data_IF_838829614086
#
_entry.id   IF_838829614086
#
_cell.length_a   1.000
_cell.length_b   1.000
_cell.length_c   1.000
_cell.angle_alpha   90.00
_cell.angle_beta   90.00
_cell.angle_gamma   90.00
#
_symmetry.space_group_name_H-M   'P 1'
#
loop_
_entity.id
_entity.type
_entity.pdbx_description
1 polymer ?
#
# COMPACT_ATOMS: atom_id res chain seq x y z
N UNK A 1 -7.05 36.22 -44.15
CA UNK A 1 -8.17 36.00 -43.92
C UNK A 1 -8.46 35.86 -42.50
N UNK A 2 -8.60 36.69 -41.79
CA UNK A 2 -9.06 36.92 -39.99
C UNK A 2 -10.26 36.07 -39.76
N UNK A 3 -10.16 35.28 -38.62
CA UNK A 3 -11.15 34.59 -37.98
C UNK A 3 -11.80 35.11 -37.01
N UNK A 4 -13.04 35.49 -36.94
CA UNK A 4 -14.02 35.98 -35.71
C UNK A 4 -13.90 34.74 -34.87
N UNK A 5 -13.56 35.36 -33.39
CA UNK A 5 -13.15 34.61 -32.23
C UNK A 5 -14.47 35.06 -31.17
N UNK A 6 -15.69 33.88 -31.20
CA UNK A 6 -16.71 34.78 -30.01
C UNK A 6 -16.09 34.08 -28.90
N UNK A 7 -16.09 34.43 -27.88
CA UNK A 7 -15.53 34.34 -26.44
C UNK A 7 -16.81 33.72 -25.31
N UNK A 8 -17.15 32.79 -24.96
CA UNK A 8 -18.22 32.59 -24.41
C UNK A 8 -17.99 31.90 -22.58
N UNK A 9 -18.17 32.87 -21.98
CA UNK A 9 -17.89 32.46 -20.14
C UNK A 9 -18.81 32.38 -19.08
N UNK A 10 -18.52 31.56 -18.09
CA UNK A 10 -19.46 31.73 -17.05
C UNK A 10 -19.82 33.24 -16.38
N UNK A 11 -21.01 33.21 -15.61
CA UNK A 11 -22.09 34.65 -14.93
C UNK A 11 -20.55 34.91 -14.01
N UNK A 12 -20.31 33.70 -13.15
CA UNK A 12 -19.47 34.14 -11.94
C UNK A 12 -17.67 34.10 -12.23
N UNK A 13 -17.19 34.51 -13.46
CA UNK A 13 -16.23 34.42 -13.76
C UNK A 13 -15.64 35.99 -12.84
N UNK A 14 -14.54 35.79 -11.91
CA UNK A 14 -14.27 37.12 -11.04
C UNK A 14 -13.38 38.27 -12.26
N UNK A 15 -13.17 37.70 -13.36
CA UNK A 15 -12.31 38.86 -13.99
C UNK A 15 -12.52 38.43 -15.17
N UNK A 16 -13.36 38.70 -16.40
CA UNK A 16 -14.18 38.57 -17.53
C UNK A 16 -12.94 39.69 -18.70
N UNK A 17 -12.36 40.19 -18.08
CA UNK A 17 -11.73 41.76 -19.09
C UNK A 17 -10.11 40.27 -19.31
N UNK A 18 -9.59 39.88 -18.52
CA UNK A 18 -8.53 39.18 -18.59
C UNK A 18 -8.34 38.56 -19.62
N UNK A 19 -10.28 37.30 -19.81
CA UNK A 19 -9.93 36.62 -20.91
C UNK A 19 -9.56 36.62 -22.28
N UNK A 20 -10.02 37.48 -22.70
CA UNK A 20 -8.94 37.46 -23.94
C UNK A 20 -7.66 37.05 -24.12
N UNK A 21 -6.83 37.65 -23.44
CA UNK A 21 -5.32 37.27 -23.19
C UNK A 21 -5.12 36.04 -22.86
N UNK A 22 -6.06 35.63 -21.77
CA UNK A 22 -5.80 33.67 -21.84
C UNK A 22 -6.25 33.02 -23.05
N UNK A 23 -7.28 33.40 -23.76
CA UNK A 23 -7.93 32.64 -25.07
C UNK A 23 -7.00 32.95 -26.41
N UNK A 24 -6.34 34.04 -25.98
CA UNK A 24 -4.65 34.53 -27.06
C UNK A 24 -3.89 32.97 -27.02
N UNK A 25 -3.50 32.70 -26.05
CA UNK A 25 -2.47 31.77 -25.48
C UNK A 25 -3.12 30.34 -25.99
N UNK A 26 -4.55 30.22 -25.73
CA UNK A 26 -5.33 28.87 -25.85
C UNK A 26 -5.30 28.18 -27.29
N UNK A 27 -5.67 29.54 -28.45
CA UNK A 27 -5.66 29.59 -29.74
C UNK A 27 -4.33 29.30 -30.46
N UNK A 28 -3.45 30.14 -29.62
CA UNK A 28 -1.79 30.00 -30.45
C UNK A 28 -1.53 28.46 -30.43
N UNK A 29 -1.29 28.18 -31.95
CA UNK A 29 -0.47 27.18 -32.67
C UNK A 29 0.66 26.60 -31.67
N UNK A 30 0.89 25.54 -31.10
CA UNK A 30 2.17 24.88 -30.62
C UNK A 30 2.64 24.03 -30.62
N UNK A 31 3.66 23.66 -30.25
CA UNK A 31 4.36 22.45 -31.44
C UNK A 31 3.80 20.83 -31.45
N UNK A 32 3.26 20.86 -31.76
CA UNK A 32 2.78 18.81 -31.97
C UNK A 32 3.34 18.20 -32.09
N UNK A 33 3.42 17.37 -30.85
CA UNK A 33 4.36 16.03 -30.51
C UNK A 33 3.87 14.72 -31.90
N UNK A 34 4.90 14.41 -32.82
CA UNK A 34 4.39 13.65 -33.92
C UNK A 34 3.75 12.55 -33.44
N UNK A 35 2.37 11.60 -33.66
CA UNK A 35 1.85 11.25 -33.54
C UNK A 35 3.02 9.91 -33.30
N UNK A 36 2.80 9.07 -31.80
CA UNK A 36 3.29 7.99 -31.96
C UNK A 36 2.63 6.91 -32.72
N UNK A 37 3.32 5.82 -33.31
CA UNK A 37 2.25 4.66 -33.48
C UNK A 37 2.63 3.45 -32.68
N UNK A 38 1.84 2.96 -32.46
CA UNK A 38 1.98 1.61 -31.58
C UNK A 38 2.92 0.44 -32.00
N UNK A 39 4.05 0.28 -31.35
CA UNK A 39 4.71 -1.17 -31.48
C UNK A 39 4.99 -1.81 -30.39
N UNK A 40 4.43 -3.22 -31.02
CA UNK A 40 4.91 -4.01 -29.90
C UNK A 40 6.16 -3.88 -28.72
N UNK A 41 6.94 -3.41 -27.81
CA UNK A 41 8.08 -3.96 -27.98
C UNK A 41 8.77 -5.24 -28.44
N UNK A 42 8.13 -6.33 -27.53
CA UNK A 42 8.59 -7.78 -28.13
C UNK A 42 7.76 -8.14 -29.08
N UNK A 43 8.04 -8.34 -30.42
CA UNK A 43 7.50 -9.17 -31.68
C UNK A 43 6.69 -10.30 -31.54
N UNK A 44 6.27 -10.82 -31.84
CA UNK A 44 5.70 -12.10 -31.76
C UNK A 44 6.96 -13.01 -32.45
N UNK A 45 7.39 -13.81 -31.71
CA UNK A 45 8.94 -14.60 -32.30
C UNK A 45 8.72 -16.19 -32.38
N UNK A 46 8.03 -16.35 -32.91
CA UNK A 46 7.64 -17.61 -33.00
C UNK A 46 8.83 -18.81 -32.66
N UNK A 47 10.01 -18.40 -32.20
CA UNK A 47 10.89 -19.60 -32.41
C UNK A 47 11.33 -19.04 -30.29
N UNK A 48 10.63 -18.62 -30.33
CA UNK A 48 10.24 -18.29 -27.87
C UNK A 48 8.97 -19.16 -27.99
N UNK A 49 9.28 -20.16 -27.32
CA UNK A 49 8.42 -20.60 -26.67
C UNK A 49 8.08 -20.16 -24.72
N UNK A 50 6.55 -19.40 -24.72
CA UNK A 50 6.64 -19.25 -23.79
C UNK A 50 6.45 -20.63 -22.41
N UNK A 51 7.09 -20.08 -21.31
CA UNK A 51 6.93 -21.07 -19.78
C UNK A 51 5.63 -20.69 -19.58
N UNK A 52 5.18 -22.58 -19.79
CA UNK A 52 3.51 -22.60 -19.02
C UNK A 52 4.09 -23.39 -17.60
N UNK A 53 3.15 -22.99 -16.81
CA UNK A 53 3.46 -23.83 -15.58
C UNK A 53 2.12 -25.79 -16.10
N UNK A 54 2.63 -26.58 -15.42
CA UNK A 54 2.50 -27.85 -15.88
C UNK A 54 0.92 -27.59 -15.32
N UNK A 55 0.23 -27.29 -14.33
CA UNK A 55 -0.72 -27.33 -13.34
C UNK A 55 -1.74 -26.01 -14.00
N UNK A 56 -2.79 -26.71 -14.63
CA UNK A 56 -4.00 -25.69 -14.78
C UNK A 56 -4.63 -25.54 -13.81
N UNK A 57 -5.51 -23.64 -13.57
CA UNK A 57 -5.65 -23.59 -12.49
C UNK A 57 -7.29 -24.56 -12.01
N UNK A 58 -7.81 -24.43 -10.70
CA UNK A 58 -8.59 -25.00 -10.44
C UNK A 58 -9.92 -24.70 -11.17
N UNK A 59 -10.30 -26.07 -11.79
CA UNK A 59 -11.88 -25.78 -11.99
C UNK A 59 -12.88 -26.29 -11.80
N UNK A 60 -13.79 -25.04 -11.13
CA UNK A 60 -14.61 -24.97 -10.18
C UNK A 60 -16.10 -25.58 -11.08
N UNK A 61 -16.75 -26.89 -10.85
CA UNK A 61 -17.72 -27.45 -11.73
C UNK A 61 -19.14 -26.28 -11.08
N UNK A 62 -19.99 -26.46 -12.27
CA UNK A 62 -21.68 -25.71 -12.15
C UNK A 62 -21.98 -25.59 -10.85
N UNK A 63 -21.95 -27.67 -10.58
CA UNK A 63 -22.70 -27.75 -8.85
C UNK A 63 -22.07 -27.15 -8.15
N UNK A 64 -20.70 -27.18 -7.66
CA UNK A 64 -19.75 -26.40 -6.76
C UNK A 64 -20.11 -24.86 -6.66
N UNK A 65 -20.02 -24.03 -7.90
CA UNK A 65 -20.08 -22.89 -7.98
C UNK A 65 -21.93 -22.76 -7.17
N UNK A 66 -22.71 -23.30 -7.59
CA UNK A 66 -24.14 -23.27 -7.17
C UNK A 66 -23.98 -23.38 -5.57
N UNK A 67 -23.46 -24.61 -4.85
CA UNK A 67 -23.19 -25.02 -3.88
C UNK A 67 -22.67 -23.98 -3.00
N UNK A 68 -21.58 -23.23 -3.41
CA UNK A 68 -20.95 -21.71 -2.69
C UNK A 68 -22.16 -20.74 -2.85
N UNK A 69 -22.87 -20.22 -3.63
CA UNK A 69 -23.75 -19.60 -3.87
C UNK A 69 -24.57 -19.79 -2.51
N UNK A 70 -25.41 -20.75 -2.02
CA UNK A 70 -25.92 -21.67 -1.21
C UNK A 70 -25.44 -20.92 -0.17
N UNK A 71 -24.04 -21.48 0.59
CA UNK A 71 -23.54 -20.99 1.56
C UNK A 71 -23.32 -19.29 1.76
N UNK A 72 -23.29 -18.38 0.72
CA UNK A 72 -22.97 -16.91 0.38
C UNK A 72 -24.64 -16.76 1.35
N UNK A 73 -26.09 -17.05 0.41
CA UNK A 73 -27.05 -16.99 1.15
C UNK A 73 -27.79 -16.97 2.44
N UNK A 74 -26.81 -18.22 3.30
CA UNK A 74 -26.92 -18.66 4.15
C UNK A 74 -26.49 -17.38 4.95
N UNK A 75 -25.21 -16.54 4.62
CA UNK A 75 -24.47 -16.31 5.53
C UNK A 75 -24.97 -14.49 5.38
N UNK A 76 -25.73 -14.37 4.70
CA UNK A 76 -26.59 -13.13 4.54
C UNK A 76 -27.55 -12.62 5.46
N UNK A 77 -27.15 -13.05 6.22
CA UNK A 77 -27.72 -11.97 7.78
C UNK A 77 -27.74 -10.23 7.13
N UNK A 78 -29.38 -10.23 6.03
CA UNK A 78 -29.74 -9.18 6.15
C UNK A 78 -28.93 -7.80 6.50
N UNK A 79 -27.95 -7.83 5.95
CA UNK A 79 -27.39 -5.85 5.42
C UNK A 79 -27.80 -5.93 4.03
N UNK A 80 -28.79 -4.80 4.57
CA UNK A 80 -29.71 -4.31 3.18
C UNK A 80 -28.39 -3.85 2.35
N UNK A 81 -28.30 -4.07 1.07
CA UNK A 81 -27.35 -3.80 -0.03
C UNK A 81 -27.30 -2.32 0.13
N UNK A 82 -26.38 -1.87 1.41
CA UNK A 82 -26.47 -0.51 0.83
C UNK A 82 -25.07 -0.23 -0.25
N UNK A 83 -26.09 0.69 -1.80
CA UNK A 83 -25.17 0.85 -2.74
C UNK A 83 -23.72 1.18 -2.13
N UNK A 84 -22.98 0.26 -2.23
CA UNK A 84 -21.58 0.86 -2.31
C UNK A 84 -21.52 1.99 -3.12
N UNK A 85 -21.58 3.10 -3.07
CA UNK A 85 -21.36 4.12 -3.95
C UNK A 85 -19.74 4.94 -3.00
N UNK A 86 -18.56 4.18 -4.01
CA UNK A 86 -17.63 4.33 -3.68
C UNK A 86 -16.89 5.72 -3.64
N UNK A 87 -17.54 6.99 -3.91
CA UNK A 87 -17.15 8.04 -4.66
C UNK A 87 -18.19 9.06 -3.46
N UNK A 88 -19.05 8.28 -2.42
CA UNK A 88 -19.37 9.41 -1.53
C UNK A 88 -18.49 10.13 -0.36
N UNK A 89 -17.31 9.63 -0.17
CA UNK A 89 -16.44 10.09 0.60
C UNK A 89 -15.30 10.82 -0.19
N UNK A 90 -15.36 10.56 -1.41
CA UNK A 90 -14.06 11.04 -2.55
C UNK A 90 -14.58 12.44 -2.77
N UNK A 91 -14.37 13.73 -2.48
CA UNK A 91 -14.89 15.07 -2.39
C UNK A 91 -13.87 15.18 -3.64
N UNK A 92 -12.71 14.83 -4.16
CA UNK A 92 -12.24 15.15 -5.11
C UNK A 92 -13.19 15.41 -6.15
N UNK A 93 -13.70 14.09 -6.49
CA UNK A 93 -14.98 14.17 -7.79
C UNK A 93 -16.03 14.98 -7.49
N UNK A 94 -16.26 15.92 -6.42
CA UNK A 94 -17.57 16.73 -6.60
C UNK A 94 -17.17 17.24 -7.39
N UNK A 95 -18.54 18.07 -8.49
CA UNK A 95 -18.44 19.28 -8.78
C UNK A 95 -18.51 20.89 -8.82
N UNK A 96 -18.52 20.95 -7.06
CA UNK A 96 -18.97 21.76 -6.24
C UNK A 96 -17.74 22.19 -4.87
N UNK A 97 -17.12 22.62 -5.08
CA UNK A 97 -16.01 23.13 -3.81
C UNK A 97 -14.82 23.98 -4.49
N UNK A 98 -14.38 25.12 -4.09
CA UNK A 98 -13.37 25.66 -4.73
C UNK A 98 -12.06 24.95 -5.02
N UNK A 99 -11.81 24.98 -6.31
CA UNK A 99 -10.30 24.38 -6.79
C UNK A 99 -9.46 25.11 -5.79
N UNK A 100 -8.84 24.63 -4.79
CA UNK A 100 -7.69 25.04 -4.50
C UNK A 100 -6.50 23.78 -5.35
N UNK A 101 -6.17 24.02 -5.99
CA UNK A 101 -5.28 23.81 -6.75
C UNK A 101 -4.02 23.14 -5.71
N UNK A 102 -4.14 21.86 -5.31
CA UNK A 102 -2.96 20.93 -5.10
C UNK A 102 -2.35 20.90 -6.00
N UNK A 103 -0.90 21.47 -6.24
CA UNK A 103 -0.16 21.22 -7.54
C UNK A 103 0.79 20.30 -6.99
N UNK A 104 0.51 18.57 -6.83
CA UNK A 104 1.51 17.91 -6.55
C UNK A 104 2.43 17.64 -7.73
N UNK A 105 3.51 18.49 -8.07
CA UNK A 105 4.46 18.30 -8.46
C UNK A 105 5.10 17.35 -7.95
N UNK A 106 5.05 16.17 -8.73
CA UNK A 106 5.94 15.31 -9.01
C UNK A 106 6.81 15.13 -9.76
N UNK A 107 8.17 16.24 -9.32
CA UNK A 107 8.83 15.99 -9.98
C UNK A 107 9.97 15.04 -10.01
N UNK A 108 9.96 13.89 -10.97
CA UNK A 108 10.43 13.02 -10.34
C UNK A 108 12.15 12.91 -11.77
N UNK A 109 12.96 13.73 -11.20
CA UNK A 109 14.17 14.23 -11.52
C UNK A 109 15.03 12.73 -12.03
N UNK A 110 15.00 11.70 -12.58
CA UNK A 110 15.73 10.62 -13.12
C UNK A 110 17.02 11.67 -14.03
N UNK A 111 17.93 11.91 -13.10
CA UNK A 111 19.31 11.86 -13.99
C UNK A 111 19.96 10.45 -13.58
N UNK A 112 19.59 9.67 -14.68
CA UNK A 112 20.40 8.47 -14.53
C UNK A 112 22.15 9.06 -15.54
N UNK A 113 22.95 9.18 -14.66
CA UNK A 113 24.15 9.48 -15.06
C UNK A 113 25.38 8.24 -14.57
N UNK A 114 25.75 7.39 -15.19
CA UNK A 114 26.82 6.34 -15.49
C UNK A 114 28.44 6.82 -15.23
N UNK A 115 28.85 7.09 -14.64
CA UNK A 115 30.28 7.12 -14.29
C UNK A 115 30.80 6.25 -12.78
N UNK A 116 32.32 6.15 -12.76
CA UNK A 116 32.53 5.17 -11.94
C UNK A 116 33.40 6.22 -10.67
N UNK A 117 33.59 5.78 -10.29
CA UNK A 117 35.28 6.34 -8.97
C UNK A 117 35.07 7.56 -7.61
N UNK A 118 35.04 6.86 -6.83
CA UNK A 118 35.83 7.23 -5.07
C UNK A 118 35.97 8.63 -4.87
N UNK A 119 35.04 8.98 -3.92
CA UNK A 119 35.57 9.89 -2.70
C UNK A 119 34.58 9.46 -1.37
N UNK A 120 35.24 9.12 -0.16
CA UNK A 120 34.48 8.78 1.10
C UNK A 120 34.47 10.89 1.06
N UNK A 121 33.12 11.56 1.67
CA UNK A 121 33.42 11.87 2.71
C UNK A 121 31.80 12.44 3.38
N UNK A 122 31.55 12.43 4.79
CA UNK A 122 30.24 13.04 4.95
C UNK A 122 29.05 12.23 4.70
N UNK A 123 28.92 10.78 5.37
CA UNK A 123 27.15 10.25 4.85
C UNK A 123 26.44 11.36 6.33
N UNK A 124 25.81 12.04 5.86
CA UNK A 124 24.36 12.99 6.23
C UNK A 124 23.57 11.56 6.35
N UNK A 125 22.94 10.68 7.42
CA UNK A 125 21.70 9.92 6.91
C UNK A 125 21.09 10.40 6.40
N UNK A 126 20.94 9.89 4.90
CA UNK A 126 20.09 9.76 4.21
C UNK A 126 18.96 8.84 4.36
N UNK A 127 17.64 9.01 5.12
CA UNK A 127 16.51 8.70 5.51
C UNK A 127 16.12 7.90 4.23
N UNK A 128 16.19 6.80 3.78
CA UNK A 128 15.55 6.37 2.65
C UNK A 128 14.05 6.74 2.86
N UNK A 129 13.69 7.36 2.34
CA UNK A 129 11.69 8.09 2.54
C UNK A 129 10.83 6.44 2.03
N UNK A 130 11.38 5.55 2.30
CA UNK A 130 10.43 4.29 2.06
C UNK A 130 9.39 4.06 3.06
N UNK A 131 8.48 4.03 2.83
CA UNK A 131 7.19 3.93 3.79
C UNK A 131 6.44 2.88 4.42
N UNK A 132 7.09 1.39 2.89
CA UNK A 132 6.98 -0.38 2.99
C UNK A 132 8.28 -0.68 3.16
N UNK A 133 7.60 -1.94 3.81
CA UNK A 133 8.76 -3.11 3.82
C UNK A 133 7.94 -4.74 3.66
N UNK A 134 8.53 -5.55 3.23
CA UNK A 134 8.05 -6.91 3.29
C UNK A 134 9.09 -8.10 3.36
N UNK A 135 9.02 -8.46 4.03
CA UNK A 135 9.98 -10.12 4.24
C UNK A 135 9.90 -10.83 3.18
N UNK A 136 10.96 -11.50 2.00
CA UNK A 136 11.25 -12.41 1.42
C UNK A 136 11.26 -13.58 2.05
N UNK A 137 10.12 -14.62 1.05
CA UNK A 137 10.06 -16.50 1.29
C UNK A 137 11.45 -16.77 1.99
N UNK A 138 11.65 -17.40 3.24
CA UNK A 138 13.11 -17.58 3.38
C UNK A 138 12.86 -19.21 3.92
N UNK A 139 13.69 -20.30 3.19
CA UNK A 139 13.41 -21.69 2.96
C UNK A 139 13.95 -22.10 4.95
N UNK A 140 14.83 -21.00 5.57
CA UNK A 140 15.42 -21.28 6.87
C UNK A 140 14.81 -21.27 7.95
N UNK A 141 13.09 -20.68 8.07
CA UNK A 141 12.49 -19.95 9.33
C UNK A 141 11.15 -21.06 9.12
N UNK A 142 11.36 -22.26 9.74
CA UNK A 142 10.38 -23.28 10.26
C UNK A 142 10.32 -23.97 11.27
N UNK A 143 11.76 -24.17 12.13
CA UNK A 143 11.88 -25.23 12.88
C UNK A 143 11.49 -24.51 14.27
N UNK A 144 11.40 -23.44 14.70
CA UNK A 144 11.20 -22.82 16.02
C UNK A 144 10.20 -21.63 16.37
N UNK A 145 9.24 -21.84 15.72
CA UNK A 145 7.72 -20.76 16.26
C UNK A 145 6.64 -21.81 16.61
N UNK A 146 7.09 -22.50 17.54
CA UNK A 146 5.92 -23.15 18.56
C UNK A 146 6.03 -23.56 19.47
N UNK A 147 5.57 -23.50 20.81
CA UNK A 147 3.95 -23.09 20.45
C UNK A 147 3.48 -22.18 21.39
N UNK A 148 2.31 -21.21 20.85
CA UNK A 148 1.63 -20.09 21.16
C UNK A 148 1.48 -20.07 22.28
N UNK A 149 1.41 -19.18 23.27
CA UNK A 149 0.78 -19.13 24.26
C UNK A 149 -0.89 -19.49 24.63
N UNK A 150 -0.96 -19.95 25.67
CA UNK A 150 -1.97 -20.57 26.30
C UNK A 150 -2.83 -19.34 25.75
N UNK A 151 -2.82 -18.41 26.58
CA UNK A 151 -4.04 -17.50 26.05
C UNK A 151 -4.07 -16.76 25.14
N UNK A 152 -2.77 -16.32 24.08
CA UNK A 152 -3.28 -16.34 22.37
C UNK A 152 -4.06 -17.48 21.65
N UNK A 153 -4.06 -18.88 21.91
CA UNK A 153 -4.59 -19.87 21.67
C UNK A 153 -6.26 -19.62 22.07
N UNK A 154 -6.52 -19.52 23.17
CA UNK A 154 -7.63 -19.67 23.94
C UNK A 154 -8.79 -18.38 23.08
N UNK A 155 -7.66 -17.17 22.76
CA UNK A 155 -8.85 -16.29 22.19
C UNK A 155 -8.33 -16.49 20.80
N UNK A 156 -7.71 -17.44 19.97
CA UNK A 156 -8.16 -17.44 18.86
C UNK A 156 -8.91 -18.75 18.33
N UNK A 157 -9.08 -19.84 19.10
CA UNK A 157 -10.13 -20.63 19.38
C UNK A 157 -11.69 -19.67 19.60
N UNK A 158 -11.57 -19.19 20.80
CA UNK A 158 -13.00 -18.28 20.83
C UNK A 158 -13.34 -17.33 19.10
N UNK A 159 -13.06 -16.90 18.64
CA UNK A 159 -12.96 -15.89 17.49
C UNK A 159 -12.87 -16.82 16.30
N UNK A 160 -12.35 -18.01 16.11
CA UNK A 160 -12.56 -18.98 15.12
C UNK A 160 -11.55 -19.00 14.14
N UNK A 161 -10.29 -17.96 14.28
CA UNK A 161 -9.50 -17.74 13.51
C UNK A 161 -8.69 -18.39 13.06
N UNK A 162 -8.29 -18.77 11.82
CA UNK A 162 -7.10 -19.69 10.78
C UNK A 162 -5.77 -19.31 10.95
N UNK A 163 -4.80 -19.76 11.04
CA UNK A 163 -3.45 -19.83 11.44
C UNK A 163 -2.97 -19.24 10.42
N UNK A 164 -3.53 -19.39 9.27
CA UNK A 164 -2.87 -18.09 8.10
C UNK A 164 -3.64 -17.05 7.89
N UNK A 165 -4.69 -16.71 9.08
CA UNK A 165 -5.03 -15.53 8.86
C UNK A 165 -4.23 -14.12 9.21
N UNK A 166 -4.23 -13.01 8.30
CA UNK A 166 -3.07 -11.92 8.66
C UNK A 166 -3.80 -10.93 9.90
N UNK A 167 -2.74 -10.74 10.28
CA UNK A 167 -2.98 -9.84 11.95
C UNK A 167 -1.70 -8.91 11.76
N UNK A 168 -1.96 -7.44 12.76
CA UNK A 168 -1.27 -6.78 12.85
C UNK A 168 -0.87 -6.47 14.22
N UNK A 169 0.18 -6.27 14.26
CA UNK A 169 1.25 -5.22 15.76
C UNK A 169 1.12 -3.87 14.84
N UNK A 170 1.02 -3.13 16.16
CA UNK A 170 1.07 -1.69 15.96
C UNK A 170 2.07 -1.31 16.81
N UNK A 171 3.04 -0.42 16.37
CA UNK A 171 3.90 -0.08 17.24
C UNK A 171 3.64 1.49 17.37
N UNK A 172 3.44 2.13 18.51
CA UNK A 172 3.09 3.39 18.55
C UNK A 172 4.20 4.38 19.14
N UNK A 173 4.68 5.66 18.58
CA UNK A 173 5.10 6.59 19.10
C UNK A 173 5.93 6.86 20.90
N UNK A 174 4.79 6.37 21.76
CA UNK A 174 4.64 6.81 23.06
C UNK A 174 5.88 5.64 23.70
N UNK A 175 5.77 4.10 22.82
CA UNK A 175 6.63 2.90 23.17
C UNK A 175 7.76 2.85 22.80
N UNK A 176 8.28 4.04 22.06
CA UNK A 176 9.68 3.90 21.02
C UNK A 176 10.62 4.25 22.16
N UNK A 177 10.51 4.17 23.47
CA UNK A 177 11.51 5.05 24.53
C UNK A 177 12.29 5.99 23.85
N UNK A 178 13.45 6.87 24.29
CA UNK A 178 14.69 7.67 23.44
C UNK A 178 14.34 7.73 22.24
N UNK A 179 13.97 6.44 21.22
CA UNK A 179 13.99 6.80 19.81
C UNK A 179 13.04 7.20 19.66
N UNK A 180 13.20 8.05 17.69
CA UNK A 180 12.90 8.11 16.88
C UNK A 180 12.17 6.99 16.32
N UNK A 181 10.96 7.13 15.87
CA UNK A 181 10.10 6.34 14.80
C UNK A 181 10.59 6.10 13.91
N UNK A 182 10.97 7.13 13.25
CA UNK A 182 12.34 6.42 12.29
C UNK A 182 13.23 5.67 12.41
N UNK A 183 13.43 5.88 13.99
CA UNK A 183 14.94 4.92 13.89
C UNK A 183 14.75 3.83 14.29
N UNK A 184 13.03 3.66 14.78
CA UNK A 184 12.90 1.89 14.88
C UNK A 184 12.49 1.42 13.84
N UNK A 185 11.68 2.32 13.04
CA UNK A 185 11.46 2.08 11.21
C UNK A 185 12.52 1.79 10.61
N UNK A 186 14.23 2.47 10.98
CA UNK A 186 15.02 1.77 10.25
C UNK A 186 15.55 0.57 10.59
N UNK A 187 15.45 0.17 11.67
CA UNK A 187 16.02 -1.41 12.44
C UNK A 187 15.16 -1.93 11.87
N UNK A 188 13.51 -1.55 11.88
CA UNK A 188 12.29 -2.90 11.61
C UNK A 188 13.03 -3.38 10.39
N UNK A 189 13.13 -2.67 9.68
CA UNK A 189 13.46 -2.22 7.70
C UNK A 189 14.88 -3.36 7.74
N UNK A 190 15.87 -3.04 8.45
CA UNK A 190 16.72 -4.48 8.53
C UNK A 190 16.51 -5.82 9.03
N UNK A 191 15.70 -5.99 10.39
CA UNK A 191 15.22 -7.16 10.73
C UNK A 191 14.40 -7.67 9.38
N UNK A 192 13.31 -7.40 8.63
CA UNK A 192 12.66 -7.96 7.69
C UNK A 192 13.48 -8.01 6.39
N UNK A 193 14.77 -7.02 6.25
CA UNK A 193 15.71 -7.72 5.18
C UNK A 193 16.44 -8.74 5.43
N UNK A 194 16.47 -8.79 6.79
CA UNK A 194 17.38 -10.25 7.35
C UNK A 194 16.63 -11.58 7.23
N UNK A 195 15.39 -11.42 7.03
CA UNK A 195 14.17 -12.66 7.24
C UNK A 195 14.62 -12.91 8.34
N UNK A 196 14.53 -12.08 9.44
CA UNK A 196 14.54 -12.44 11.22
C UNK A 196 13.04 -12.50 11.20
N UNK A 197 11.81 -11.92 10.53
CA UNK A 197 10.71 -11.64 10.47
C UNK A 197 10.14 -12.76 9.68
N UNK A 198 9.08 -13.72 9.60
CA UNK A 198 8.64 -14.63 8.61
C UNK A 198 7.40 -13.98 8.11
N UNK A 199 6.60 -14.48 7.52
CA UNK A 199 5.39 -13.81 6.43
C UNK A 199 5.19 -12.15 7.25
N UNK A 200 6.43 -11.47 7.00
CA UNK A 200 5.83 -9.95 7.68
C UNK A 200 6.11 -8.75 6.45
N UNK A 201 5.06 -8.11 6.55
CA UNK A 201 4.79 -6.58 5.72
C UNK A 201 4.74 -5.56 7.16
N UNK A 202 5.64 -4.46 6.91
CA UNK A 202 5.13 -3.65 7.54
C UNK A 202 5.13 -2.00 6.83
N UNK A 203 4.57 -1.30 7.59
CA UNK A 203 4.52 0.31 6.95
C UNK A 203 4.47 1.41 7.82
N UNK A 204 4.88 2.04 7.69
CA UNK A 204 5.04 3.34 8.96
C UNK A 204 4.54 4.16 8.41
N UNK A 205 2.91 5.05 9.14
CA UNK A 205 1.91 6.00 9.31
C UNK A 205 2.75 6.91 10.35
N UNK A 206 3.48 7.53 9.55
CA UNK A 206 4.20 9.11 10.32
C UNK A 206 3.47 10.11 10.60
N UNK A 207 1.60 10.25 10.03
CA UNK A 207 0.63 11.27 10.57
C UNK A 207 0.50 10.58 11.98
N UNK A 208 0.10 9.28 11.99
CA UNK A 208 -0.58 8.99 13.32
C UNK A 208 -0.01 8.26 14.07
N UNK A 209 1.89 8.84 14.22
CA UNK A 209 2.73 8.33 14.95
C UNK A 209 3.17 6.73 15.44
N UNK A 210 2.73 5.96 14.14
CA UNK A 210 2.49 4.61 14.33
C UNK A 210 3.38 3.82 13.24
N UNK A 211 3.76 2.80 13.56
CA UNK A 211 4.22 1.46 12.64
C UNK A 211 3.25 0.66 12.84
N UNK A 212 3.19 -0.01 12.02
CA UNK A 212 2.05 -1.24 11.44
C UNK A 212 2.82 -2.65 11.05
N UNK A 213 2.88 -3.43 11.78
CA UNK A 213 3.66 -4.52 11.48
C UNK A 213 2.61 -5.78 11.03
N UNK A 214 2.21 -6.20 9.87
CA UNK A 214 1.40 -7.21 9.30
C UNK A 214 2.29 -8.63 9.56
N UNK A 215 1.58 -9.71 10.31
CA UNK A 215 2.07 -11.01 10.01
C UNK A 215 1.14 -11.92 9.68
N UNK A 216 1.26 -13.35 9.89
CA UNK A 216 0.37 -14.18 9.69
C UNK A 216 -0.29 -14.92 11.07
N UNK A 217 -0.90 -14.97 11.60
CA UNK A 217 -1.36 -15.63 13.05
C UNK A 217 -0.70 -17.02 13.65
N UNK A 218 -0.08 -18.04 12.71
CA UNK A 218 0.86 -18.44 12.80
C UNK A 218 1.93 -18.43 13.70
N UNK A 219 2.19 -16.69 12.89
CA UNK A 219 3.63 -16.69 13.66
C UNK A 219 4.10 -14.86 14.33
N UNK A 220 2.24 -14.78 14.90
CA UNK A 220 2.69 -13.59 15.32
C UNK A 220 2.57 -13.42 16.84
N UNK A 221 2.86 -14.18 17.79
CA UNK A 221 3.84 -14.23 19.11
C UNK A 221 5.47 -14.09 18.88
N UNK A 222 5.82 -14.87 18.12
CA UNK A 222 7.46 -15.00 17.50
C UNK A 222 7.80 -13.61 17.37
N UNK A 223 6.88 -12.86 16.18
CA UNK A 223 6.97 -11.83 15.54
C UNK A 223 6.96 -10.68 17.06
N UNK A 224 5.78 -10.43 17.59
CA UNK A 224 5.72 -9.43 18.47
C UNK A 224 6.98 -9.81 19.70
N UNK A 225 7.33 -10.78 19.84
CA UNK A 225 8.67 -10.68 20.71
C UNK A 225 10.02 -10.43 20.60
N UNK A 226 10.19 -10.89 18.90
CA UNK A 226 10.60 -10.37 18.32
C UNK A 226 10.95 -8.87 18.16
N UNK A 227 10.05 -8.14 17.89
CA UNK A 227 9.31 -7.13 17.68
C UNK A 227 9.97 -5.82 19.55
N UNK A 228 9.33 -6.29 20.24
CA UNK A 228 9.96 -6.19 21.71
C UNK A 228 11.02 -6.51 21.85
N UNK A 229 11.57 -7.42 21.48
CA UNK A 229 13.05 -7.59 22.27
C UNK A 229 14.55 -7.08 21.51
N UNK A 230 13.75 -6.87 20.15
CA UNK A 230 15.25 -6.36 18.93
C UNK A 230 14.88 -4.61 18.85
N UNK A 231 13.83 -4.25 18.76
CA UNK A 231 13.22 -3.04 18.37
C UNK A 231 13.72 -1.51 20.26
N UNK A 232 13.75 -2.91 21.34
CA UNK A 232 13.57 -2.57 22.30
C UNK A 232 12.28 -1.44 22.99
N UNK A 233 11.48 -2.17 22.61
CA UNK A 233 10.04 -1.25 22.88
C UNK A 233 9.57 -1.28 24.73
N UNK A 234 8.88 -0.02 25.02
CA UNK A 234 9.19 0.13 26.29
C UNK A 234 7.44 0.25 26.28
N UNK A 235 6.64 -0.94 27.08
CA UNK A 235 5.20 -0.76 26.85
C UNK A 235 4.67 -1.78 26.53
N UNK A 236 3.29 -2.03 26.40
CA UNK A 236 2.65 -2.84 25.55
C UNK A 236 2.63 -2.79 24.03
N UNK A 237 2.46 -3.81 23.03
CA UNK A 237 2.10 -4.16 21.65
C UNK A 237 0.55 -4.40 21.47
N UNK A 238 0.04 -4.06 20.56
CA UNK A 238 -1.21 -4.59 20.45
C UNK A 238 -1.49 -5.66 19.19
N UNK A 239 -2.01 -6.53 19.04
CA UNK A 239 -2.15 -7.91 17.98
C UNK A 239 -3.33 -7.30 17.36
N UNK A 240 -3.69 -6.84 16.29
CA UNK A 240 -5.17 -6.61 15.87
C UNK A 240 -5.42 -7.46 14.45
N UNK A 241 -6.74 -7.88 14.65
CA UNK A 241 -7.59 -8.49 13.38
C UNK A 241 -8.75 -7.79 12.86
N UNK A 242 -8.45 -7.14 11.43
CA UNK A 242 -9.83 -6.53 10.72
C UNK A 242 -10.76 -6.53 11.11
N UNK A 243 -11.44 -7.91 11.78
CA UNK A 243 -12.97 -7.88 11.77
C UNK A 243 -13.42 -8.00 13.43
N UNK A 244 -11.80 -8.10 14.48
CA UNK A 244 -12.30 -8.70 15.42
C UNK A 244 -11.82 -7.60 16.66
N UNK A 245 -10.70 -6.53 16.05
CA UNK A 245 -10.04 -5.38 16.89
C UNK A 245 -8.80 -6.08 17.53
N UNK A 246 -8.65 -5.60 18.81
CA UNK A 246 -7.52 -6.33 19.41
C UNK A 246 -7.84 -7.36 19.91
N UNK A 247 -6.83 -8.25 19.50
CA UNK A 247 -7.29 -9.89 19.89
C UNK A 247 -6.12 -10.44 21.25
N UNK A 248 -4.97 -9.57 21.81
CA UNK A 248 -3.76 -9.78 22.86
C UNK A 248 -2.97 -8.58 22.69
N UNK A 249 -2.74 -8.55 23.45
CA UNK A 249 -1.23 -7.85 23.93
C UNK A 249 -0.18 -8.44 24.14
N UNK A 250 0.92 -7.72 24.31
CA UNK A 250 2.29 -8.61 25.18
C UNK A 250 2.72 -7.00 25.64
#
# INVERSE_FOLDING_TARGET
MTTEVILHYRPYESDPTQLPKIAERAIQDFPTRPLSRFIPWFPHDGSKLPLKPKRSPPVISGEAAEDVKQYLSISEHNVKSQSYDCTVDLLEFQPSLKKQCLIWSHTVNEQTNSGNLDKQSEKGKRHNRRSWSVSLPSSTCTENVFPLSKKLQDSLKALNLHSLYRARWTIEHTICNNQTLEDIWAKLNQLIRHNELPSCNATIQRHLGQIWVFCDVKYCEYVGNCLKGRLVLTGKISLFVHKYGVIFSM
#
